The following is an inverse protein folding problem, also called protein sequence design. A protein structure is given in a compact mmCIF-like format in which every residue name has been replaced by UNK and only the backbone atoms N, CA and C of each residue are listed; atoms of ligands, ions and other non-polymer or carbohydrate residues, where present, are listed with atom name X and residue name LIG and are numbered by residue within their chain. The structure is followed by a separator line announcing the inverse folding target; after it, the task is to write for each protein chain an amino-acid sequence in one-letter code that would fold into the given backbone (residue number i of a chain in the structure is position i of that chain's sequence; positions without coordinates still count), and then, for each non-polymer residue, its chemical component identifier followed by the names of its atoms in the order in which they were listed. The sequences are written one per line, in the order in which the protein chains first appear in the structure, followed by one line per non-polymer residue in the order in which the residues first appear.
data_IF_719569366877
#
_entry.id   IF_719569366877
#
_cell.length_a   1.000
_cell.length_b   1.000
_cell.length_c   1.000
_cell.angle_alpha   90.00
_cell.angle_beta   90.00
_cell.angle_gamma   90.00
#
_symmetry.space_group_name_H-M   'P 1'
#
loop_
_entity.id
_entity.type
_entity.pdbx_description
1 polymer ?
#
# COMPACT_ATOMS: atom_id res chain seq x y z
N UNK A 1 11.31 -25.90 5.60
CA UNK A 1 10.40 -25.60 6.82
C UNK A 1 9.44 -24.89 6.36
N UNK A 2 7.58 -25.38 6.48
CA UNK A 2 6.83 -25.23 5.72
C UNK A 2 6.26 -23.42 6.23
N UNK A 3 6.16 -22.82 4.56
CA UNK A 3 6.37 -21.57 4.83
C UNK A 3 4.81 -21.15 5.52
N UNK A 4 4.67 -20.47 6.37
CA UNK A 4 3.08 -20.58 6.53
C UNK A 4 2.35 -18.59 6.26
N UNK A 5 1.91 -19.23 5.77
CA UNK A 5 0.76 -18.20 4.87
C UNK A 5 -0.41 -17.47 5.71
N UNK A 6 -0.23 -15.76 6.24
CA UNK A 6 -1.37 -15.24 6.61
C UNK A 6 -1.97 -15.06 5.34
N UNK A 7 -3.53 -14.89 5.85
CA UNK A 7 -4.04 -14.39 4.71
C UNK A 7 -4.41 -12.62 4.90
N UNK A 8 -4.17 -12.11 3.73
CA UNK A 8 -4.84 -10.49 3.49
C UNK A 8 -5.91 -9.92 3.32
N UNK A 9 -6.50 -11.23 2.26
CA UNK A 9 -7.80 -10.76 1.97
C UNK A 9 -8.13 -11.03 0.32
N UNK A 10 -8.78 -10.50 -0.25
CA UNK A 10 -9.37 -10.56 -1.61
C UNK A 10 -9.10 -9.33 -2.52
N UNK A 11 -8.49 -9.43 -3.96
CA UNK A 11 -9.27 -8.01 -5.00
C UNK A 11 -9.52 -8.68 -5.73
N UNK A 12 -10.22 -8.09 -6.94
CA UNK A 12 -10.98 -8.02 -7.91
C UNK A 12 -10.42 -6.85 -9.36
N UNK A 13 -10.13 -8.13 -10.66
CA UNK A 13 -9.67 -7.66 -11.74
C UNK A 13 -10.66 -7.92 -12.75
N UNK A 14 -11.54 -7.43 -12.60
CA UNK A 14 -12.51 -7.57 -13.88
C UNK A 14 -12.04 -6.83 -15.26
N UNK A 15 -11.45 -6.09 -15.26
CA UNK A 15 -10.64 -6.05 -16.80
C UNK A 15 -9.64 -7.46 -17.18
N UNK A 16 -9.52 -8.57 -16.07
CA UNK A 16 -8.88 -9.52 -16.60
C UNK A 16 -7.01 -8.95 -16.04
N UNK A 17 -6.79 -7.90 -15.91
CA UNK A 17 -5.07 -7.31 -15.75
C UNK A 17 -5.43 -6.91 -14.08
N UNK A 18 -4.20 -8.01 -13.52
CA UNK A 18 -4.26 -7.62 -12.16
C UNK A 18 -2.79 -6.61 -11.83
N UNK A 19 -2.78 -5.69 -11.43
CA UNK A 19 -1.55 -4.74 -11.16
C UNK A 19 -0.98 -4.89 -9.27
N UNK A 20 0.36 -5.32 -9.40
CA UNK A 20 1.00 -5.36 -8.44
C UNK A 20 1.76 -3.63 -8.04
N UNK A 21 1.69 -2.50 -7.31
CA UNK A 21 2.69 -1.40 -7.28
C UNK A 21 2.84 -0.68 -6.44
N UNK A 22 3.72 0.00 -6.70
CA UNK A 22 4.12 1.21 -5.60
C UNK A 22 2.93 2.28 -5.13
N UNK A 23 1.95 2.16 -4.20
CA UNK A 23 1.28 3.14 -3.50
C UNK A 23 1.28 4.36 -3.87
N UNK A 24 2.40 5.07 -3.77
CA UNK A 24 2.96 6.32 -3.62
C UNK A 24 3.05 7.19 -5.34
N UNK A 25 3.00 6.39 -6.35
CA UNK A 25 3.11 6.99 -7.34
C UNK A 25 2.34 6.21 -8.60
N UNK A 26 1.07 5.77 -8.09
CA UNK A 26 0.67 5.07 -8.85
C UNK A 26 -0.48 5.84 -9.63
N UNK A 27 -0.68 7.32 -8.95
CA UNK A 27 -1.57 7.68 -9.45
C UNK A 27 -0.99 8.70 -10.69
N UNK A 28 0.18 8.80 -10.59
CA UNK A 28 1.24 9.20 -11.50
C UNK A 28 1.25 8.73 -13.17
N UNK A 29 0.70 7.87 -13.30
CA UNK A 29 0.75 6.89 -14.45
C UNK A 29 0.39 7.80 -15.48
N UNK A 30 -0.92 8.42 -15.14
CA UNK A 30 -1.82 9.67 -15.97
C UNK A 30 -1.46 10.77 -16.59
N UNK A 31 -0.16 10.88 -15.90
CA UNK A 31 0.55 12.46 -16.23
C UNK A 31 1.94 12.07 -16.95
N UNK A 32 2.42 10.62 -17.21
CA UNK A 32 3.24 9.76 -18.41
C UNK A 32 2.67 9.13 -19.39
N UNK A 33 1.32 10.32 -19.92
CA UNK A 33 0.83 10.33 -21.43
C UNK A 33 0.04 9.02 -21.90
N UNK A 34 -0.08 8.03 -20.96
CA UNK A 34 -0.78 6.66 -21.24
C UNK A 34 -1.27 6.45 -19.79
N UNK A 35 -2.77 6.01 -19.44
CA UNK A 35 -3.43 5.41 -18.25
C UNK A 35 -2.57 4.35 -18.03
N UNK A 36 -2.35 3.97 -16.83
CA UNK A 36 -1.70 2.89 -16.31
C UNK A 36 -2.46 1.54 -17.08
N UNK A 37 -3.95 1.34 -17.10
CA UNK A 37 -4.68 0.30 -17.65
C UNK A 37 -4.53 0.25 -19.43
N UNK A 38 -3.93 0.44 -19.69
CA UNK A 38 -3.37 0.94 -21.51
C UNK A 38 -1.99 -0.14 -21.32
N UNK A 39 -1.40 -0.03 -20.51
CA UNK A 39 0.22 -0.22 -20.31
C UNK A 39 0.22 -1.51 -19.84
N UNK A 40 -0.19 -1.61 -18.64
CA UNK A 40 -0.59 -3.36 -18.09
C UNK A 40 -1.16 -3.53 -19.11
N UNK A 41 -2.30 -3.47 -20.05
CA UNK A 41 -3.12 -4.55 -20.13
C UNK A 41 -2.01 -4.83 -21.90
N UNK A 42 -1.47 -4.20 -22.17
CA UNK A 42 -0.43 -4.44 -23.27
C UNK A 42 0.68 -5.31 -22.84
N UNK A 43 1.13 -5.39 -20.98
CA UNK A 43 2.23 -6.06 -20.81
C UNK A 43 1.46 -7.58 -20.49
N UNK A 44 0.40 -7.70 -19.70
CA UNK A 44 -0.85 -8.90 -19.33
C UNK A 44 -1.07 -9.51 -21.00
N UNK A 45 -1.06 -8.63 -21.78
CA UNK A 45 -1.45 -9.62 -23.39
C UNK A 45 -0.04 -10.08 -24.08
N UNK A 46 1.10 -10.06 -22.99
CA UNK A 46 2.80 -10.57 -23.64
C UNK A 46 2.71 -11.56 -22.16
N UNK A 47 1.75 -11.98 -21.41
CA UNK A 47 2.40 -12.76 -20.50
C UNK A 47 2.64 -12.40 -18.55
N UNK A 48 2.65 -11.21 -19.60
CA UNK A 48 2.84 -9.99 -17.84
C UNK A 48 4.19 -9.41 -17.91
N UNK A 49 4.79 -8.18 -16.94
CA UNK A 49 5.50 -7.88 -17.42
C UNK A 49 5.84 -6.40 -16.08
N UNK A 50 7.39 -5.75 -15.73
CA UNK A 50 7.49 -4.96 -15.11
C UNK A 50 7.57 -3.74 -16.00
N UNK A 51 6.59 -2.47 -15.66
CA UNK A 51 6.01 -0.98 -16.55
C UNK A 51 7.30 -0.25 -15.23
N UNK A 52 8.41 0.62 -15.74
CA UNK A 52 8.70 1.25 -15.18
C UNK A 52 8.71 2.82 -16.16
N UNK A 53 8.67 3.65 -15.22
CA UNK A 53 8.91 5.30 -16.07
C UNK A 53 8.62 6.59 -15.01
N UNK A 54 9.32 6.98 -15.33
CA UNK A 54 10.03 7.74 -13.61
C UNK A 54 10.00 7.02 -12.64
N UNK A 55 9.60 7.87 -11.78
CA UNK A 55 9.40 7.34 -9.95
C UNK A 55 8.07 6.31 -10.20
N UNK A 56 7.42 5.41 -11.36
CA UNK A 56 6.51 4.74 -11.15
C UNK A 56 6.50 3.67 -11.48
N UNK A 57 6.17 2.30 -10.87
CA UNK A 57 6.71 1.22 -10.93
C UNK A 57 5.88 0.25 -10.47
N UNK A 58 4.93 -1.06 -11.34
CA UNK A 58 4.20 -1.63 -11.31
C UNK A 58 4.78 -3.39 -11.89
N UNK A 59 4.22 -4.18 -11.40
CA UNK A 59 4.30 -5.56 -12.66
C UNK A 59 2.88 -5.79 -13.21
N UNK A 60 2.27 -6.08 -14.32
CA UNK A 60 1.20 -5.86 -14.53
C UNK A 60 1.17 -7.61 -15.09
N UNK A 61 -0.27 -8.50 -14.85
CA UNK A 61 -0.15 -9.69 -15.01
C UNK A 61 -1.81 -9.86 -15.25
N UNK A 62 -1.81 -10.90 -16.71
CA UNK A 62 -3.18 -11.36 -16.78
C UNK A 62 -3.65 -12.12 -15.43
N UNK A 63 -5.36 -11.94 -14.99
CA UNK A 63 -5.57 -12.78 -14.37
C UNK A 63 -7.38 -13.50 -14.12
N UNK A 64 -7.97 -13.93 -13.64
CA UNK A 64 -9.35 -14.19 -13.70
C UNK A 64 -10.07 -13.10 -13.49
N UNK A 65 -11.29 -13.03 -14.40
CA UNK A 65 -11.81 -11.30 -14.50
C UNK A 65 -13.46 -11.87 -13.90
N UNK A 66 -13.33 -13.09 -13.30
CA UNK A 66 -15.10 -13.62 -13.19
C UNK A 66 -15.37 -14.00 -11.40
N UNK A 67 -13.93 -13.62 -10.43
CA UNK A 67 -13.46 -14.13 -9.27
C UNK A 67 -12.79 -13.05 -8.09
N UNK A 68 -12.91 -12.95 -6.83
CA UNK A 68 -12.21 -12.20 -6.48
C UNK A 68 -10.44 -13.13 -6.29
N UNK A 69 -9.79 -12.80 -6.15
CA UNK A 69 -8.25 -13.05 -6.85
C UNK A 69 -7.76 -13.37 -4.94
N UNK A 70 -7.17 -13.74 -4.64
CA UNK A 70 -6.71 -14.01 -3.27
C UNK A 70 -5.37 -13.52 -2.44
N UNK A 71 -5.26 -13.17 -1.79
CA UNK A 71 -3.58 -12.34 -1.38
C UNK A 71 -3.24 -12.76 0.22
N UNK A 72 -2.34 -13.43 0.30
CA UNK A 72 -1.50 -13.96 1.15
C UNK A 72 0.11 -13.56 1.19
N UNK A 73 0.10 -13.83 2.72
CA UNK A 73 1.49 -12.93 2.87
C UNK A 73 2.32 -14.45 3.87
N UNK A 74 3.69 -14.89 3.52
CA UNK A 74 4.73 -15.26 4.68
C UNK A 74 5.19 -13.88 5.07
N UNK A 75 5.60 -14.45 6.48
CA UNK A 75 6.62 -13.37 7.41
C UNK A 75 7.67 -13.89 7.65
N UNK A 76 8.68 -12.96 8.03
CA UNK A 76 10.32 -13.17 8.67
C UNK A 76 10.10 -12.32 10.06
N UNK A 77 10.66 -12.48 11.10
CA UNK A 77 10.83 -11.56 11.89
C UNK A 77 11.61 -10.13 11.74
N UNK A 78 10.96 -9.37 11.96
CA UNK A 78 11.88 -8.14 11.29
C UNK A 78 13.30 -8.10 12.07
N UNK A 79 14.79 -7.24 11.24
CA UNK A 79 15.75 -7.19 12.21
C UNK A 79 15.33 -5.98 13.00
N UNK A 80 14.71 -5.28 12.87
CA UNK A 80 14.68 -3.86 13.90
C UNK A 80 14.01 -4.06 15.34
N UNK A 81 12.68 -4.55 15.33
CA UNK A 81 12.12 -4.64 16.51
C UNK A 81 11.31 -6.16 16.50
N UNK A 82 12.10 -7.44 15.85
CA UNK A 82 11.13 -8.59 15.87
C UNK A 82 10.13 -8.46 15.40
N UNK A 83 8.97 -8.09 14.88
CA UNK A 83 8.27 -7.96 14.80
C UNK A 83 7.78 -8.61 13.20
N UNK A 84 6.75 -9.29 13.18
CA UNK A 84 6.43 -10.29 11.81
C UNK A 84 6.00 -9.12 10.28
N UNK A 85 7.84 -9.24 9.31
CA UNK A 85 7.59 -8.81 8.47
C UNK A 85 7.57 -9.61 7.59
N UNK A 86 6.49 -9.09 5.81
CA UNK A 86 6.30 -9.88 5.00
C UNK A 86 7.75 -10.05 4.09
N UNK A 87 7.58 -11.84 4.41
CA UNK A 87 9.00 -11.93 3.36
C UNK A 87 8.79 -12.52 2.15
N UNK A 88 7.35 -12.56 1.81
CA UNK A 88 6.65 -13.35 0.40
C UNK A 88 5.28 -12.64 0.35
N UNK A 89 4.95 -12.19 -0.47
CA UNK A 89 3.76 -12.19 -0.89
C UNK A 89 3.09 -12.61 -2.14
N UNK A 90 1.77 -13.19 -2.10
CA UNK A 90 1.60 -14.11 -3.23
C UNK A 90 0.02 -13.70 -3.71
N UNK A 91 0.02 -13.69 -5.03
CA UNK A 91 -2.02 -13.39 -5.31
C UNK A 91 -1.94 -14.59 -6.40
N UNK A 92 -2.89 -15.38 -5.87
CA UNK A 92 -3.95 -16.48 -7.13
C UNK A 92 -4.10 -15.81 -8.08
N UNK A 93 -3.73 -15.79 -9.16
CA UNK A 93 -4.32 -15.37 -10.52
C UNK A 93 -5.83 -15.94 -11.15
N UNK A 94 -6.12 -17.14 -10.36
CA UNK A 94 -7.31 -17.98 -10.71
C UNK A 94 -7.50 -18.15 -12.64
N UNK A 95 -6.12 -18.38 -13.02
CA UNK A 95 -5.35 -18.63 -14.45
C UNK A 95 -4.63 -20.40 -14.46
N UNK A 96 -4.97 -21.26 -14.96
CA UNK A 96 -4.16 -22.55 -15.02
C UNK A 96 -2.58 -21.86 -15.65
N UNK A 97 -1.63 -22.83 -14.67
CA UNK A 97 -0.53 -22.80 -15.43
C UNK A 97 -0.28 -22.91 -16.68
N UNK A 98 0.36 -22.21 -17.64
CA UNK A 98 0.39 -22.48 -18.98
C UNK A 98 1.25 -23.80 -19.23
N UNK A 99 0.62 -24.50 -19.86
CA UNK A 99 1.29 -25.80 -19.81
C UNK A 99 2.67 -26.26 -20.87
N UNK A 100 2.97 -25.33 -21.30
CA UNK A 100 4.59 -25.54 -21.79
C UNK A 100 5.49 -25.31 -21.09
N UNK A 101 5.21 -24.31 -20.09
CA UNK A 101 6.15 -23.88 -19.26
C UNK A 101 6.61 -24.78 -18.57
N UNK A 102 7.60 -25.04 -17.60
CA UNK A 102 8.30 -26.05 -16.40
C UNK A 102 7.59 -25.45 -15.43
N UNK A 103 6.93 -26.30 -14.94
CA UNK A 103 6.52 -25.69 -12.78
C UNK A 103 7.54 -25.03 -12.12
N UNK A 104 8.98 -26.16 -12.15
CA UNK A 104 9.48 -25.56 -11.71
C UNK A 104 10.45 -24.79 -11.61
N UNK A 105 9.93 -23.90 -12.49
CA UNK A 105 11.16 -22.61 -12.88
C UNK A 105 10.19 -21.53 -12.95
N UNK A 106 10.88 -20.25 -11.82
CA UNK A 106 9.67 -19.27 -11.75
C UNK A 106 9.93 -18.32 -13.07
N UNK A 107 9.29 -17.58 -13.48
CA UNK A 107 8.86 -17.11 -15.24
C UNK A 107 9.31 -15.52 -13.97
N UNK A 108 10.37 -15.01 -14.37
CA UNK A 108 10.72 -13.52 -13.87
C UNK A 108 9.86 -12.31 -14.87
N UNK A 109 8.89 -11.56 -14.13
CA UNK A 109 8.52 -10.42 -14.35
C UNK A 109 9.27 -8.96 -14.51
N UNK A 110 10.11 -9.28 -13.39
CA UNK A 110 11.12 -8.37 -13.29
C UNK A 110 11.53 -7.58 -11.20
N UNK A 111 11.69 -7.10 -11.02
CA UNK A 111 12.07 -6.32 -9.95
C UNK A 111 10.84 -4.83 -9.39
N UNK A 112 10.34 -5.34 -8.33
CA UNK A 112 9.89 -3.97 -7.34
C UNK A 112 10.65 -3.77 -5.47
N UNK A 113 10.43 -2.24 -5.81
CA UNK A 113 11.14 -1.80 -4.73
C UNK A 113 9.97 -1.41 -3.49
N UNK A 114 10.55 -2.10 -2.45
CA UNK A 114 9.40 -1.41 -1.14
C UNK A 114 9.21 -0.27 -1.18
N UNK A 115 8.06 0.11 -1.71
CA UNK A 115 7.83 1.84 -1.64
C UNK A 115 7.38 2.29 -0.46
N UNK A 116 8.23 2.99 0.52
CA UNK A 116 7.65 4.02 1.29
C UNK A 116 5.78 4.26 1.71
N UNK A 117 5.40 4.46 0.78
CA UNK A 117 3.90 4.63 0.50
C UNK A 117 2.87 3.18 1.12
N UNK A 118 3.78 2.51 0.73
CA UNK A 118 2.82 1.16 0.65
C UNK A 118 3.06 0.46 -0.46
N UNK A 119 2.71 -0.48 -1.03
CA UNK A 119 2.07 -1.57 -2.57
C UNK A 119 0.56 -1.65 -2.69
N UNK A 120 -0.12 -1.56 -3.51
CA UNK A 120 -1.47 -1.62 -4.20
C UNK A 120 -1.53 -2.82 -4.78
N UNK A 121 -2.37 -3.24 -4.52
CA UNK A 121 -3.07 -4.59 -5.30
C UNK A 121 -4.18 -4.36 -5.88
N UNK A 122 -4.48 -4.36 -7.18
CA UNK A 122 -5.68 -4.12 -7.73
C UNK A 122 -6.10 -4.12 -9.20
N UNK A 123 -7.36 -4.39 -9.88
CA UNK A 123 -7.73 -3.93 -11.63
C UNK A 123 -6.64 -2.79 -12.09
N UNK A 124 -6.41 -3.19 -13.10
CA UNK A 124 -5.66 -2.01 -13.95
C UNK A 124 -6.47 -1.22 -14.13
N UNK A 125 -7.43 -1.04 -14.51
CA UNK A 125 -8.83 0.18 -15.16
C UNK A 125 -9.11 0.65 -13.82
N UNK A 126 -9.62 0.01 -12.26
CA UNK A 126 -9.84 0.77 -11.31
C UNK A 126 -8.81 1.43 -10.67
N UNK A 127 -7.90 0.84 -10.95
CA UNK A 127 -6.17 1.75 -10.14
C UNK A 127 -6.06 3.22 -11.18
N UNK A 128 -7.03 3.04 -12.40
CA UNK A 128 -6.83 4.34 -13.06
C UNK A 128 -7.11 5.71 -11.95
N UNK A 129 -8.43 4.79 -11.73
CA UNK A 129 -9.15 6.08 -10.66
C UNK A 129 -8.28 6.80 -9.44
N UNK A 130 -6.98 5.86 -8.99
CA UNK A 130 -6.58 5.70 -7.87
C UNK A 130 -6.24 7.28 -7.34
N UNK A 131 -6.79 8.07 -6.26
CA UNK A 131 -6.42 9.37 -5.90
C UNK A 131 -4.93 8.67 -4.81
N UNK A 132 -3.61 9.55 -5.42
CA UNK A 132 -2.24 9.54 -4.30
C UNK A 132 -3.03 11.15 -3.22
N UNK A 133 -1.38 10.89 -2.29
CA UNK A 133 -1.30 11.83 -1.28
C UNK A 133 -1.67 12.84 -1.25
N UNK A 134 -1.53 13.34 -2.46
CA UNK A 134 -1.58 14.71 -2.78
C UNK A 134 -3.11 15.28 -3.16
N UNK A 135 -4.03 14.19 -3.90
CA UNK A 135 -5.24 14.28 -4.58
C UNK A 135 -6.28 15.16 -3.84
N UNK A 136 -7.72 14.98 -4.19
CA UNK A 136 -8.73 15.51 -3.66
C UNK A 136 -9.07 13.80 -3.00
N UNK A 137 -10.31 14.29 -1.80
CA UNK A 137 -10.61 12.89 -1.59
C UNK A 137 -11.48 12.25 -2.14
N UNK A 138 -11.56 11.06 -2.50
CA UNK A 138 -12.36 9.86 -3.00
C UNK A 138 -13.98 10.59 -2.70
N UNK A 139 -14.39 10.55 -1.31
CA UNK A 139 -15.80 10.73 -0.69
C UNK A 139 -15.89 12.13 0.20
N UNK A 140 -15.06 12.86 -0.23
CA UNK A 140 -15.23 14.53 0.57
C UNK A 140 -14.75 14.71 1.95
N UNK A 141 -14.25 13.64 2.23
CA UNK A 141 -13.74 13.74 3.92
C UNK A 141 -13.16 13.51 3.69
N UNK A 142 -12.42 14.10 5.59
CA UNK A 142 -11.09 14.11 5.51
C UNK A 142 -11.08 13.93 7.41
N UNK A 143 -10.13 13.51 8.18
CA UNK A 143 -9.61 12.77 9.42
C UNK A 143 -8.88 14.01 9.67
N UNK A 144 -8.83 14.52 10.99
CA UNK A 144 -8.30 15.87 11.53
C UNK A 144 -7.75 15.05 12.85
N UNK A 145 -6.24 15.29 13.03
CA UNK A 145 -5.77 14.58 13.56
C UNK A 145 -5.07 15.85 14.76
N UNK A 146 -4.34 15.91 16.14
CA UNK A 146 -3.89 16.77 16.81
C UNK A 146 -2.95 16.02 17.82
N UNK A 147 -1.59 16.46 18.29
CA UNK A 147 -0.77 15.68 19.17
C UNK A 147 0.06 16.87 19.30
N UNK A 148 0.64 16.36 20.10
CA UNK A 148 2.18 16.87 20.51
C UNK A 148 1.89 17.63 22.07
N UNK A 149 2.62 18.53 22.85
CA UNK A 149 2.67 19.35 24.11
C UNK A 149 1.40 19.28 24.63
N UNK A 150 0.74 19.90 24.17
CA UNK A 150 -0.75 20.55 23.94
C UNK A 150 -2.09 19.98 23.78
N UNK A 151 -1.74 18.72 23.09
CA UNK A 151 -2.55 17.31 22.95
C UNK A 151 -3.99 17.23 24.06
N UNK A 152 -3.71 17.06 25.37
CA UNK A 152 -4.94 16.91 26.57
C UNK A 152 -5.11 18.58 26.54
N UNK A 153 -4.95 19.43 26.34
CA UNK A 153 -5.44 21.16 26.79
C UNK A 153 -6.23 20.92 25.55
N UNK A 154 -6.21 21.19 23.95
CA UNK A 154 -6.35 21.03 23.55
C UNK A 154 -7.85 20.10 23.06
N UNK A 155 -7.39 19.09 23.95
CA UNK A 155 -8.54 17.54 23.62
C UNK A 155 -9.88 18.09 24.71
N UNK A 156 -9.06 18.94 25.80
CA UNK A 156 -10.02 19.61 26.92
C UNK A 156 -10.99 20.77 26.59
N UNK A 157 -10.28 21.28 25.46
CA UNK A 157 -11.53 22.47 25.03
C UNK A 157 -12.02 22.40 23.75
N UNK A 158 -11.23 21.21 23.12
CA UNK A 158 -12.01 20.98 21.66
C UNK A 158 -12.97 19.77 21.51
N UNK A 159 -12.71 18.97 22.72
CA UNK A 159 -13.19 17.64 22.14
C UNK A 159 -11.92 16.60 21.05
N UNK A 160 -12.71 15.81 20.29
CA UNK A 160 -11.75 14.79 19.67
C UNK A 160 -11.45 13.68 20.28
N UNK A 161 -12.07 12.48 19.70
CA UNK A 161 -11.47 10.94 20.34
C UNK A 161 -9.93 10.72 20.69
N UNK A 162 -9.68 9.68 21.30
CA UNK A 162 -8.24 9.15 20.84
C UNK A 162 -8.65 8.11 20.04
N UNK A 163 -7.89 8.22 18.95
CA UNK A 163 -7.82 7.50 17.66
C UNK A 163 -6.62 6.11 18.02
N UNK A 164 -7.06 4.93 18.45
CA UNK A 164 -5.54 4.17 18.33
C UNK A 164 -5.66 3.89 16.61
N UNK A 165 -4.52 3.41 16.79
CA UNK A 165 -3.61 3.28 15.26
C UNK A 165 -2.76 2.26 15.82
N UNK A 166 -2.18 0.67 14.94
CA UNK A 166 -1.41 -0.26 14.91
C UNK A 166 -1.63 -0.74 16.53
N UNK A 167 -2.51 -0.49 16.98
CA UNK A 167 -2.74 -1.54 18.24
C UNK A 167 -2.11 -0.54 19.48
N UNK A 168 -1.90 0.61 18.96
CA UNK A 168 -1.20 1.72 20.25
C UNK A 168 -2.61 2.89 20.51
N UNK A 169 -2.24 3.29 21.81
CA UNK A 169 -2.74 4.93 21.77
C UNK A 169 -2.82 5.95 20.83
N UNK A 170 -3.06 6.09 19.47
CA UNK A 170 -2.74 6.83 18.53
C UNK A 170 -3.09 8.73 18.90
N UNK A 171 -3.22 9.60 17.68
CA UNK A 171 -3.46 10.80 18.27
C UNK A 171 -4.86 11.34 18.75
N UNK A 172 -5.01 12.36 18.91
CA UNK A 172 -6.40 12.55 19.29
C UNK A 172 -6.97 13.41 18.14
N UNK A 173 -8.49 13.14 17.65
CA UNK A 173 -9.07 13.64 17.01
C UNK A 173 -10.27 13.81 16.44
N UNK A 174 -10.84 13.68 15.38
CA UNK A 174 -12.26 13.43 14.49
C UNK A 174 -11.72 12.94 12.81
N UNK A 175 -12.52 12.13 13.23
CA UNK A 175 -12.64 10.84 11.51
C UNK A 175 -13.87 11.17 10.63
N UNK A 176 -13.64 10.61 9.93
CA UNK A 176 -14.99 11.12 8.82
C UNK A 176 -15.48 12.69 8.80
N UNK A 177 -14.67 13.86 9.01
CA UNK A 177 -15.51 14.90 9.16
C UNK A 177 -15.66 15.42 7.71
N UNK A 178 -16.31 16.21 6.81
CA UNK A 178 -17.14 16.83 5.54
C UNK A 178 -15.55 17.60 5.70
N UNK A 179 -14.78 17.81 4.46
CA UNK A 179 -13.20 18.27 4.05
C UNK A 179 -13.59 19.72 5.07
N UNK A 180 -14.46 20.32 4.44
CA UNK A 180 -14.37 21.96 4.86
C UNK A 180 -14.55 22.33 6.46
N UNK A 181 -14.97 21.24 7.39
CA UNK A 181 -15.22 20.74 8.71
C UNK A 181 -14.13 20.78 8.85
N UNK A 182 -13.68 19.75 8.35
CA UNK A 182 -12.17 19.60 9.01
C UNK A 182 -10.89 20.44 8.79
N UNK A 183 -10.96 21.22 7.48
CA UNK A 183 -10.50 22.78 7.52
C UNK A 183 -10.72 23.58 8.37
N UNK A 184 -11.75 24.14 9.00
CA UNK A 184 -12.47 24.91 10.04
C UNK A 184 -11.60 24.17 11.32
N UNK A 185 -11.73 23.41 11.77
CA UNK A 185 -11.38 22.55 12.86
C UNK A 185 -9.88 22.29 13.18
N UNK A 186 -9.34 22.18 12.11
CA UNK A 186 -7.95 22.24 11.79
C UNK A 186 -7.21 24.22 12.29
N UNK A 187 -7.52 24.67 11.33
CA UNK A 187 -7.67 26.33 11.54
C UNK A 187 -8.19 26.92 12.82
N UNK A 188 -8.75 26.15 13.72
CA UNK A 188 -9.42 26.67 14.93
C UNK A 188 -8.29 26.21 16.19
N UNK A 189 -7.87 24.86 16.30
CA UNK A 189 -6.64 24.50 16.75
C UNK A 189 -5.40 25.56 16.85
N UNK A 190 -5.29 25.69 15.22
CA UNK A 190 -3.83 26.37 14.78
C UNK A 190 -3.87 27.63 15.75
N UNK A 191 -5.43 28.48 15.18
CA UNK A 191 -5.35 29.72 15.70
C UNK A 191 -5.36 29.98 17.37
N UNK A 192 -5.77 28.73 18.27
CA UNK A 192 -5.84 28.48 19.53
C UNK A 192 -4.86 28.67 20.24
N UNK A 193 -3.74 27.30 19.22
CA UNK A 193 -2.32 26.90 20.14
C UNK A 193 -1.15 28.39 20.03
N UNK A 194 -1.68 29.14 18.84
CA UNK A 194 -0.75 30.50 18.57
C UNK A 194 -0.77 31.65 19.61
N UNK A 195 -2.32 31.32 19.44
CA UNK A 195 -2.69 32.73 20.77
C UNK A 195 -2.26 32.42 22.08
N UNK A 196 -2.51 31.41 22.91
CA UNK A 196 -1.89 31.05 24.14
C UNK A 196 -0.81 29.91 24.40
N UNK A 197 0.10 29.81 23.43
CA UNK A 197 1.22 28.75 23.87
C UNK A 197 2.37 29.29 22.93
N UNK A 198 1.92 29.95 21.28
CA UNK A 198 2.74 30.24 20.43
C UNK A 198 3.02 29.00 19.67
N UNK A 199 3.54 27.82 20.10
CA UNK A 199 4.21 26.46 19.00
C UNK A 199 3.71 25.59 20.46
N UNK A 200 3.54 23.97 20.17
CA UNK A 200 3.80 22.63 20.91
C UNK A 200 2.56 21.70 20.72
N UNK A 201 1.45 22.36 19.54
CA UNK A 201 0.16 21.48 19.02
C UNK A 201 1.02 21.23 17.26
N UNK A 202 0.61 19.96 17.13
CA UNK A 202 1.37 19.59 15.45
C UNK A 202 -0.67 19.25 14.91
N UNK A 203 -1.37 19.48 13.75
CA UNK A 203 -2.70 19.29 13.22
C UNK A 203 -2.08 18.86 12.29
N UNK A 204 -2.41 18.07 11.70
CA UNK A 204 -2.99 17.48 10.17
C UNK A 204 -4.30 17.39 9.87
N UNK A 205 -4.65 17.67 8.55
CA UNK A 205 -5.70 16.77 7.81
C UNK A 205 -5.83 15.76 6.87
N UNK A 206 -5.80 14.98 7.47
CA UNK A 206 -5.80 13.94 6.26
C UNK A 206 -7.09 13.26 5.51
N UNK A 207 -6.86 14.23 4.17
CA UNK A 207 -7.71 14.09 3.28
C UNK A 207 -8.40 12.38 2.75
N UNK A 208 -9.63 12.13 2.82
CA UNK A 208 -9.47 10.61 2.67
C UNK A 208 -9.33 9.83 1.01
N UNK A 209 -7.89 10.27 0.39
CA UNK A 209 -7.66 9.89 -1.08
C UNK A 209 -7.53 8.45 -0.71
N UNK A 210 -7.20 7.86 -1.47
CA UNK A 210 -7.24 6.28 -1.89
C UNK A 210 -5.98 5.79 -0.92
N UNK A 211 -5.00 6.48 -1.01
CA UNK A 211 -3.51 6.01 -0.37
C UNK A 211 -4.15 6.38 1.54
N UNK A 212 -4.48 7.59 1.60
CA UNK A 212 -4.61 7.53 2.95
C UNK A 212 -6.24 6.01 3.73
N UNK A 213 -7.02 6.08 2.64
CA UNK A 213 -8.14 5.22 3.06
C UNK A 213 -7.82 3.61 3.10
N UNK A 214 -6.79 3.43 2.33
CA UNK A 214 -6.18 2.03 2.54
C UNK A 214 -5.62 2.04 3.68
N UNK A 215 -4.76 2.93 4.27
CA UNK A 215 -4.03 2.65 5.62
C UNK A 215 -4.59 2.94 6.25
N UNK A 216 -5.61 3.38 6.97
CA UNK A 216 -6.83 3.59 7.43
C UNK A 216 -7.42 1.94 8.45
N UNK A 217 -7.40 1.70 6.87
CA UNK A 217 -8.66 0.09 6.96
C UNK A 217 -7.72 -0.70 7.35
N UNK A 218 -5.78 -0.62 7.18
CA UNK A 218 -5.49 -1.38 7.64
C UNK A 218 -5.03 -1.51 9.33
N UNK A 219 -5.32 -0.34 9.84
CA UNK A 219 -4.76 -0.06 11.20
C UNK A 219 -4.81 -1.18 12.43
N UNK A 220 -5.81 -2.19 11.81
CA UNK A 220 -5.68 -3.47 13.25
C UNK A 220 -5.44 -4.63 12.19
N UNK A 221 -4.90 -4.60 11.36
CA UNK A 221 -4.41 -5.72 10.48
C UNK A 221 -3.22 -5.41 11.00
N UNK A 222 -2.40 -7.18 11.83
CA UNK A 222 -1.24 -6.94 11.76
C UNK A 222 0.35 -6.50 10.95
N UNK A 223 -0.16 -6.80 9.92
CA UNK A 223 0.71 -6.76 8.56
C UNK A 223 0.26 -5.11 8.34
N UNK A 224 -0.72 -4.49 8.80
CA UNK A 224 -0.83 -3.44 8.20
C UNK A 224 -2.08 -3.38 6.81
N UNK A 225 -2.24 -4.60 6.33
CA UNK A 225 -2.85 -4.84 4.81
C UNK A 225 -4.54 -4.11 5.05
N UNK A 226 -4.83 -3.28 4.39
CA UNK A 226 -6.39 -2.82 4.41
C UNK A 226 -7.11 -2.99 2.64
N UNK A 227 -8.46 -3.15 2.58
CA UNK A 227 -9.14 -3.39 1.59
C UNK A 227 -9.96 -2.31 1.16
N UNK A 228 -10.09 -1.24 0.16
CA UNK A 228 -10.82 -0.17 0.01
C UNK A 228 -11.98 -0.97 -1.69
N UNK A 229 -12.52 -0.04 -1.88
CA UNK A 229 -13.45 0.08 -3.37
C UNK A 229 -12.68 1.23 -3.99
N UNK A 230 -11.99 1.03 -5.15
CA UNK A 230 -11.09 1.58 -6.04
C UNK A 230 -11.80 1.82 -7.26
N UNK A 231 -12.64 2.61 -7.90
CA UNK A 231 -12.99 2.62 -9.47
C UNK A 231 -13.80 1.02 -9.67
N UNK A 232 -15.11 1.06 -8.85
CA UNK A 232 -16.04 0.46 -8.51
C UNK A 232 -14.95 -1.46 -8.31
N UNK A 233 -13.93 -1.59 -7.71
CA UNK A 233 -12.98 -2.94 -7.66
C UNK A 233 -12.59 -3.03 -6.49
N UNK A 234 -12.84 -3.88 -6.21
CA UNK A 234 -11.51 -4.46 -4.18
C UNK A 234 -10.30 -4.07 -4.54
N UNK A 235 -9.88 -3.06 -3.75
CA UNK A 235 -7.92 -3.15 -4.62
C UNK A 235 -7.98 -3.20 -2.64
N UNK A 236 -6.44 -3.71 -2.37
CA UNK A 236 -6.03 -4.17 -1.42
C UNK A 236 -4.27 -3.17 -1.12
N UNK A 237 -4.09 -2.70 -0.52
CA UNK A 237 -2.90 -1.99 0.06
C UNK A 237 -2.26 -2.22 1.11
N UNK A 238 -1.43 -2.68 1.36
CA UNK A 238 -0.51 -2.92 2.46
C UNK A 238 1.01 -1.55 2.60
N UNK A 239 0.79 -1.16 3.94
CA UNK A 239 1.69 -0.35 4.73
C UNK A 239 2.20 -0.87 4.96
N UNK A 240 3.65 -0.50 5.00
CA UNK A 240 5.27 -1.34 5.25
C UNK A 240 5.55 0.13 6.20
N UNK A 241 6.15 -0.57 7.04
CA UNK A 241 6.59 -0.39 8.70
C UNK A 241 8.53 0.02 8.26
N UNK A 242 8.37 0.48 8.88
CA UNK A 242 10.04 0.59 9.33
C UNK A 242 10.65 -0.47 9.80
N UNK A 243 10.31 -1.33 10.18
CA UNK A 243 10.51 -2.90 10.67
C UNK A 243 10.10 -3.24 8.81
N UNK A 244 9.50 -3.06 8.06
CA UNK A 244 9.25 -4.05 7.13
C UNK A 244 10.63 -3.58 5.70
N UNK A 245 11.69 -3.56 6.46
CA UNK A 245 12.97 -3.07 5.47
C UNK A 245 13.83 -2.41 5.46
N UNK A 246 13.85 -1.33 6.05
CA UNK A 246 14.64 -0.48 5.92
C UNK A 246 13.99 0.80 5.30
N UNK A 247 12.89 1.25 5.17
CA UNK A 247 12.45 2.40 4.38
C UNK A 247 13.61 3.12 4.13
N UNK A 248 14.31 3.83 2.55
CA UNK A 248 15.31 4.63 3.00
C UNK A 248 14.68 5.54 2.05
N UNK A 249 15.00 6.47 3.09
CA UNK A 249 14.07 7.89 2.66
C UNK A 249 14.57 8.70 1.40
N UNK A 250 15.98 8.09 0.62
CA UNK A 250 16.31 8.16 -0.67
C UNK A 250 16.16 7.71 -1.89
N UNK A 251 14.84 6.49 -1.85
CA UNK A 251 14.04 5.81 -2.50
C UNK A 251 14.84 4.13 -2.67
N UNK A 252 14.01 3.32 -2.46
CA UNK A 252 14.56 1.82 -2.57
C UNK A 252 15.37 1.49 -3.80
N UNK A 253 14.99 1.93 -4.61
CA UNK A 253 15.90 1.32 -6.22
C UNK A 253 17.18 2.11 -6.07
N UNK A 254 17.39 3.18 -5.83
CA UNK A 254 18.93 4.13 -5.88
C UNK A 254 19.72 3.15 -5.08
N UNK A 255 19.29 2.48 -3.72
CA UNK A 255 19.58 1.78 -3.08
C UNK A 255 19.61 0.59 -3.12
N UNK A 256 19.80 -0.35 -4.02
CA UNK A 256 19.39 -1.43 -4.60
C UNK A 256 18.78 -2.83 -4.37
N UNK A 257 17.27 -1.61 -3.14
CA UNK A 257 16.39 -2.71 -2.13
C UNK A 257 15.22 -2.80 -3.35
N UNK A 258 15.47 -3.53 -4.54
CA UNK A 258 14.61 -3.92 -5.62
C UNK A 258 14.33 -5.38 -5.49
N UNK A 259 13.33 -6.38 -5.48
CA UNK A 259 12.87 -7.44 -5.31
C UNK A 259 12.16 -7.87 -6.49
N UNK A 260 12.53 -9.55 -6.72
CA UNK A 260 12.09 -10.36 -7.96
C UNK A 260 10.68 -10.48 -7.57
N UNK A 261 9.90 -10.44 -8.98
CA UNK A 261 8.31 -10.29 -8.91
C UNK A 261 8.34 -11.91 -10.33
N UNK A 262 7.90 -12.56 -9.61
CA UNK A 262 7.91 -13.90 -10.45
C UNK A 262 6.67 -14.78 -10.90
N UNK A 263 5.94 -15.16 -11.79
CA UNK A 263 5.25 -16.33 -11.92
C UNK A 263 5.32 -18.09 -11.96
N UNK A 264 4.66 -18.40 -10.79
CA UNK A 264 4.66 -19.20 -10.33
C UNK A 264 3.48 -20.38 -10.27
N UNK A 265 4.10 -21.98 -10.38
CA UNK A 265 2.55 -22.68 -10.06
C UNK A 265 2.37 -23.16 -8.76
N UNK A 266 1.80 -23.36 -8.48
CA UNK A 266 0.89 -23.61 -7.35
C UNK A 266 0.92 -25.58 -7.11
N UNK A 267 0.66 -25.88 -5.99
CA UNK A 267 0.87 -27.32 -6.35
C UNK A 267 -0.89 -28.16 -6.80
N UNK A 268 -1.53 -26.94 -7.25
CA UNK A 268 -2.89 -26.98 -7.48
C UNK A 268 -2.73 -27.33 -9.48
N UNK A 269 -1.45 -26.46 -9.82
CA UNK A 269 -1.26 -25.89 -10.91
C UNK A 269 -1.89 -25.12 -11.39
N UNK A 270 -2.69 -23.95 -10.58
CA UNK A 270 -2.77 -22.86 -10.76
C UNK A 270 -1.74 -21.98 -10.60
N UNK A 271 -2.02 -20.62 -11.14
CA UNK A 271 -0.78 -19.75 -11.73
C UNK A 271 -0.74 -18.73 -10.67
N UNK A 272 0.02 -18.39 -9.63
CA UNK A 272 0.49 -17.10 -8.98
C UNK A 272 1.51 -16.43 -8.75
N UNK A 273 1.13 -15.16 -8.95
CA UNK A 273 2.24 -14.01 -9.04
C UNK A 273 2.88 -13.92 -7.49
N UNK A 274 4.25 -14.34 -7.49
CA UNK A 274 4.88 -14.07 -6.07
C UNK A 274 5.84 -12.63 -6.06
N UNK A 275 5.63 -12.64 -4.57
CA UNK A 275 6.96 -10.99 -4.69
C UNK A 275 7.72 -11.52 -3.25
N UNK A 276 8.99 -11.98 -3.82
CA UNK A 276 10.11 -12.44 -2.48
C UNK A 276 11.03 -11.24 -2.15
N UNK A 277 10.80 -11.20 -1.21
CA UNK A 277 10.96 -9.35 -0.11
C UNK A 277 12.02 -10.10 0.78
N UNK A 278 13.31 -10.92 0.53
CA UNK A 278 14.22 -11.35 1.76
C UNK A 278 14.27 -10.69 3.09
N UNK A 279 14.50 -10.91 4.11
CA UNK A 279 14.87 -10.28 5.52
C UNK A 279 15.95 -9.03 4.66
N UNK A 280 15.75 -7.99 5.69
CA UNK A 280 16.87 -7.18 5.36
C UNK A 280 18.38 -8.09 6.00
N UNK A 281 19.22 -8.15 5.66
CA UNK A 281 20.47 -8.56 6.07
C UNK A 281 21.38 -7.44 6.20
N UNK A 282 21.59 -7.62 7.52
CA UNK A 282 22.59 -6.36 8.36
C UNK A 282 24.34 -6.54 7.48
N UNK A 283 24.55 -7.36 7.23
CA UNK A 283 25.51 -7.97 6.27
C UNK A 283 25.85 -7.46 5.17
N UNK A 284 26.39 -6.35 5.42
CA UNK A 284 27.29 -5.97 4.20
C UNK A 284 28.05 -4.98 5.20
N UNK A 285 29.42 -4.90 4.74
CA UNK A 285 30.18 -3.98 5.45
C UNK A 285 30.50 -2.51 5.16
N UNK A 286 29.98 -1.84 6.18
CA UNK A 286 30.80 0.08 6.40
C UNK A 286 31.84 -0.32 6.80
N UNK A 287 32.82 -0.73 6.55
CA UNK A 287 34.24 -0.56 6.77
C UNK A 287 34.97 0.84 6.39
#
# INVERSE_FOLDING_TARGET
MHETFVDLGTVDAPSGVLVLGMAGWIDHWRELGQPLSERAGAAAAAGGGHLRDWLCEVVAVPAAADRPLRVRASTSPSPFDEEPAIATLEIGLGLPWPGPVDRSVPVPLGDLPVDRCGTVIGDAAGLDTWTGMNGEPADGLADVFYWGRYADDAHAEFGGGRIAQHGVDGPHGWLDLPLAEAAARAAELTAWCDRLHGRGLMVSIDKHTDDHRFRRAGWHHPLRAGAIEVGGCRVLGVEWDQGDHSIRHRGERDAGQVYPVTLEADEAGETVLRWTIPPHDFDDGDE
#
